data_IF_010985137694
#
_entry.id   IF_010985137694
#
_cell.length_a   1.000
_cell.length_b   1.000
_cell.length_c   1.000
_cell.angle_alpha   90.00
_cell.angle_beta   90.00
_cell.angle_gamma   90.00
#
_symmetry.space_group_name_H-M   'P 1'
#
loop_
_entity.id
_entity.type
_entity.pdbx_description
1 polymer ?
#
# COMPACT_ATOMS: atom_id res chain seq x y z
N UNK A 1 14.99 -7.98 5.16
CA UNK A 1 14.10 -9.28 5.55
C UNK A 1 12.75 -9.18 5.44
N UNK A 2 11.89 -9.43 4.34
CA UNK A 2 10.40 -9.29 4.73
C UNK A 2 9.79 -9.46 6.08
N UNK A 3 8.77 -8.78 6.57
CA UNK A 3 8.30 -9.21 7.47
C UNK A 3 7.74 -10.51 7.77
N UNK A 4 7.05 -10.95 6.34
CA UNK A 4 6.23 -11.86 6.50
C UNK A 4 7.58 -13.15 7.13
N UNK A 5 8.60 -13.15 6.21
CA UNK A 5 9.98 -14.32 6.62
C UNK A 5 10.63 -14.62 7.94
N UNK A 6 10.28 -13.52 8.70
CA UNK A 6 10.37 -13.43 9.89
C UNK A 6 9.59 -14.08 11.12
N UNK A 7 8.08 -13.79 10.84
CA UNK A 7 6.76 -14.39 11.31
C UNK A 7 6.14 -15.65 10.82
N UNK A 8 7.07 -16.22 10.35
CA UNK A 8 6.13 -17.58 9.84
C UNK A 8 6.33 -18.93 10.66
N UNK A 9 5.20 -19.09 10.88
CA UNK A 9 5.20 -20.71 12.09
C UNK A 9 6.45 -21.81 11.22
N UNK A 10 6.96 -22.60 12.37
CA UNK A 10 7.37 -23.80 11.41
C UNK A 10 6.29 -24.75 10.33
N UNK A 11 6.91 -24.86 9.13
CA UNK A 11 5.70 -25.61 8.43
C UNK A 11 4.80 -24.76 7.77
N UNK A 12 4.79 -23.34 8.22
CA UNK A 12 3.50 -22.31 7.33
C UNK A 12 4.26 -21.91 6.13
N UNK A 13 3.45 -22.19 4.95
CA UNK A 13 3.93 -21.95 3.47
C UNK A 13 3.06 -20.61 2.80
N UNK A 14 3.70 -19.77 2.47
CA UNK A 14 3.18 -18.39 2.16
C UNK A 14 3.00 -18.64 -0.01
N UNK A 15 0.81 -18.55 0.13
CA UNK A 15 0.72 -19.36 -0.77
C UNK A 15 0.64 -17.77 -1.83
N UNK A 16 0.26 -16.53 -1.44
CA UNK A 16 0.21 -15.48 -2.32
C UNK A 16 0.74 -14.54 -1.68
N UNK A 17 1.84 -13.37 -1.92
CA UNK A 17 2.02 -12.32 -1.73
C UNK A 17 1.94 -10.77 -2.75
N UNK A 18 1.56 -10.03 -2.11
CA UNK A 18 1.24 -8.80 -2.73
C UNK A 18 2.15 -7.49 -1.54
N UNK A 19 2.22 -6.53 -2.82
CA UNK A 19 2.42 -5.11 -2.18
C UNK A 19 1.40 -3.83 -2.46
N UNK A 20 1.52 -2.37 -1.75
CA UNK A 20 0.86 -1.35 -2.36
C UNK A 20 1.05 -1.34 -3.59
N UNK A 21 -0.02 -0.67 -4.85
CA UNK A 21 0.33 -0.35 -6.00
C UNK A 21 0.87 0.98 -5.66
N UNK A 22 1.84 1.34 -6.88
CA UNK A 22 2.62 2.50 -7.38
C UNK A 22 2.13 3.41 -6.98
N UNK A 23 0.52 3.60 -7.67
CA UNK A 23 -0.49 4.57 -7.74
C UNK A 23 -0.25 5.72 -6.13
N UNK A 24 0.56 4.81 -5.30
CA UNK A 24 0.66 5.31 -3.98
C UNK A 24 1.47 6.80 -4.09
N UNK A 25 2.46 7.14 -4.95
CA UNK A 25 2.99 8.35 -5.11
C UNK A 25 2.47 9.12 -6.38
N UNK A 26 0.87 9.23 -6.58
CA UNK A 26 0.12 9.84 -7.22
C UNK A 26 0.28 11.11 -6.50
N UNK A 27 -0.27 11.43 -5.03
CA UNK A 27 -0.32 12.96 -4.79
C UNK A 27 1.55 13.36 -4.80
N UNK A 28 2.29 12.60 -4.14
CA UNK A 28 3.72 13.35 -4.60
C UNK A 28 4.32 13.60 -5.80
N UNK A 29 3.60 12.89 -6.82
CA UNK A 29 4.29 13.79 -8.03
C UNK A 29 3.23 15.17 -8.17
N UNK A 30 1.76 14.70 -7.62
CA UNK A 30 1.36 16.08 -7.91
C UNK A 30 2.10 17.35 -6.99
N UNK A 31 2.15 16.94 -6.03
CA UNK A 31 2.73 17.84 -5.18
C UNK A 31 4.27 18.31 -5.87
N UNK A 32 5.08 17.68 -6.32
CA UNK A 32 6.46 17.91 -6.89
C UNK A 32 5.73 18.59 -7.97
N UNK A 33 4.82 18.75 -8.66
CA UNK A 33 4.45 19.28 -10.02
C UNK A 33 4.20 20.54 -9.87
N UNK A 34 3.33 21.21 -8.53
CA UNK A 34 3.01 21.77 -7.97
C UNK A 34 4.10 22.79 -7.60
N UNK A 35 5.32 22.02 -6.87
CA UNK A 35 5.91 22.95 -6.70
C UNK A 35 7.09 23.27 -7.58
N UNK A 36 7.13 22.42 -8.69
CA UNK A 36 7.79 23.16 -10.16
C UNK A 36 7.55 24.06 -10.49
N UNK A 37 5.80 24.08 -10.60
CA UNK A 37 5.26 25.04 -11.19
C UNK A 37 5.44 26.52 -10.30
N UNK A 38 5.34 26.77 -8.83
CA UNK A 38 5.44 27.87 -8.21
C UNK A 38 6.80 28.40 -8.65
N UNK A 39 7.39 27.58 -8.36
CA UNK A 39 9.18 27.68 -8.57
C UNK A 39 9.17 28.46 -9.63
N UNK A 40 8.71 28.15 -11.01
CA UNK A 40 9.00 28.60 -12.48
C UNK A 40 8.20 29.79 -12.42
N UNK A 41 7.07 29.94 -11.71
CA UNK A 41 6.43 31.23 -11.93
C UNK A 41 6.77 32.52 -11.15
N UNK A 42 7.83 31.86 -9.90
CA UNK A 42 8.29 32.90 -9.41
C UNK A 42 9.79 33.51 -10.14
N UNK A 43 10.53 32.58 -10.94
CA UNK A 43 11.72 32.85 -11.51
C UNK A 43 11.35 33.40 -12.96
N UNK A 44 9.90 33.01 -13.47
CA UNK A 44 9.35 33.82 -14.62
C UNK A 44 8.93 35.37 -14.33
N UNK A 45 8.76 35.52 -13.63
CA UNK A 45 8.09 37.17 -12.82
C UNK A 45 8.83 38.13 -12.24
N UNK A 46 9.80 37.62 -11.66
CA UNK A 46 10.83 38.23 -11.23
C UNK A 46 11.86 38.28 -11.98
N UNK A 47 12.97 39.41 -12.06
CA UNK A 47 14.17 39.58 -12.64
C UNK A 47 14.76 38.98 -12.15
N UNK A 48 15.66 37.67 -11.07
CA UNK A 48 16.03 36.98 -10.24
C UNK A 48 17.50 37.46 -10.25
N UNK A 49 18.45 37.73 -9.75
CA UNK A 49 19.98 36.93 -10.23
C UNK A 49 19.91 36.24 -9.69
N UNK A 50 21.05 35.54 -10.93
CA UNK A 50 21.30 33.66 -11.08
C UNK A 50 21.52 32.97 -9.67
N UNK A 51 22.50 33.67 -8.64
CA UNK A 51 22.11 32.76 -7.42
C UNK A 51 20.78 32.54 -6.51
N UNK A 52 19.90 33.89 -6.78
CA UNK A 52 18.66 33.62 -6.36
C UNK A 52 17.82 32.73 -6.84
N UNK A 53 18.40 32.53 -8.48
CA UNK A 53 17.61 31.53 -9.17
C UNK A 53 17.76 29.89 -8.62
N UNK A 54 19.08 29.53 -8.82
CA UNK A 54 20.15 28.93 -8.19
C UNK A 54 19.08 28.21 -6.96
N UNK A 55 18.82 29.23 -5.83
CA UNK A 55 18.48 28.86 -4.14
C UNK A 55 17.12 28.52 -4.72
N UNK A 56 16.58 29.01 -5.15
CA UNK A 56 14.62 28.53 -5.44
C UNK A 56 14.80 27.16 -6.37
N UNK A 57 15.73 27.03 -6.92
CA UNK A 57 16.15 25.37 -7.73
C UNK A 57 15.76 24.49 -6.39
N UNK A 58 16.95 24.65 -6.21
CA UNK A 58 17.59 23.98 -4.68
C UNK A 58 16.16 23.80 -3.81
N UNK A 59 15.55 24.91 -3.15
CA UNK A 59 14.52 24.92 -2.53
C UNK A 59 13.65 23.64 -3.42
N UNK A 60 13.12 24.08 -4.25
CA UNK A 60 12.24 23.04 -5.26
C UNK A 60 12.47 21.59 -5.04
N UNK A 61 13.94 21.57 -5.52
CA UNK A 61 14.04 20.29 -6.12
C UNK A 61 13.87 19.45 -4.61
N UNK A 62 14.25 20.25 -2.81
CA UNK A 62 14.22 19.55 -1.77
C UNK A 62 13.02 19.32 -1.65
N UNK A 63 12.07 20.57 -1.58
CA UNK A 63 10.83 19.64 -1.29
C UNK A 63 10.12 18.86 -2.33
N UNK A 64 10.09 18.66 -3.05
CA UNK A 64 9.70 17.48 -4.32
C UNK A 64 10.61 16.14 -3.88
N UNK A 65 11.71 15.90 -3.27
CA UNK A 65 12.32 14.97 -2.73
C UNK A 65 11.86 15.02 -1.32
N UNK A 66 11.61 15.67 -0.34
CA UNK A 66 11.09 15.21 1.08
C UNK A 66 9.75 14.78 0.86
N UNK A 67 9.12 15.25 -0.58
CA UNK A 67 7.14 14.67 -0.63
C UNK A 67 7.77 13.38 -1.26
N UNK A 68 8.30 12.91 -1.47
CA UNK A 68 8.09 11.51 -1.85
C UNK A 68 8.89 10.32 -0.75
N UNK A 69 9.45 10.89 -0.22
CA UNK A 69 10.15 10.17 1.26
C UNK A 69 8.82 9.38 2.05
N UNK A 70 7.98 10.03 2.22
CA UNK A 70 6.86 9.34 3.27
C UNK A 70 6.59 8.24 2.06
N UNK A 71 5.75 8.37 0.79
CA UNK A 71 5.40 7.37 -0.17
C UNK A 71 6.16 6.06 -0.39
N UNK A 72 7.54 6.37 -0.34
CA UNK A 72 8.91 5.75 -0.66
C UNK A 72 9.21 4.35 0.41
N UNK A 73 8.77 4.71 1.57
CA UNK A 73 8.87 4.43 3.06
C UNK A 73 7.88 3.41 3.21
N UNK A 74 6.58 3.99 3.39
CA UNK A 74 5.25 3.33 2.91
C UNK A 74 5.54 2.15 2.16
N UNK A 75 5.27 2.38 1.23
CA UNK A 75 5.49 1.42 0.01
C UNK A 75 7.07 0.16 0.02
N UNK A 76 7.50 0.54 0.61
CA UNK A 76 9.12 -0.23 0.75
C UNK A 76 8.83 -0.77 1.97
N UNK A 77 7.83 -1.03 2.68
CA UNK A 77 7.66 -1.58 4.17
C UNK A 77 6.43 -1.89 4.29
N UNK A 78 5.36 -2.05 3.29
CA UNK A 78 4.60 -2.68 3.66
C UNK A 78 4.46 -3.64 2.78
N UNK A 79 3.79 -4.96 3.29
CA UNK A 79 3.69 -6.26 2.99
C UNK A 79 2.65 -6.44 3.13
N UNK A 80 1.82 -7.30 2.20
CA UNK A 80 0.78 -8.42 2.05
C UNK A 80 1.27 -9.73 1.60
N UNK A 81 0.59 -10.73 2.74
CA UNK A 81 0.68 -11.83 2.54
C UNK A 81 -0.03 -13.54 2.84
N UNK A 82 -0.47 -14.18 1.97
CA UNK A 82 -1.74 -15.06 3.14
C UNK A 82 -0.53 -16.72 2.75
N UNK A 83 -0.90 -16.93 4.19
CA UNK A 83 -0.36 -18.32 3.92
C UNK A 83 -1.31 -19.54 4.35
N UNK A 84 -1.20 -20.26 4.26
CA UNK A 84 -1.93 -21.24 4.70
C UNK A 84 -2.96 -21.78 5.84
N UNK A 85 -2.35 -20.94 6.90
CA UNK A 85 -3.31 -20.52 7.91
C UNK A 85 -3.71 -19.23 8.46
N UNK A 86 -3.21 -17.84 8.03
CA UNK A 86 -3.99 -16.66 7.92
C UNK A 86 -3.44 -16.00 7.46
N UNK A 87 -4.07 -14.88 6.97
CA UNK A 87 -3.39 -13.79 6.18
C UNK A 87 -2.85 -12.75 7.16
N UNK A 88 -1.60 -12.38 6.58
CA UNK A 88 -0.81 -11.67 7.33
C UNK A 88 -0.48 -9.77 6.60
N UNK A 89 -0.66 -9.12 6.90
CA UNK A 89 -0.66 -7.45 6.40
C UNK A 89 -0.29 -6.58 7.45
N UNK A 90 0.63 -6.18 7.03
CA UNK A 90 1.82 -5.39 7.28
C UNK A 90 2.11 -3.72 6.52
N UNK A 91 1.44 -2.55 6.76
CA UNK A 91 1.23 -1.39 6.61
C UNK A 91 1.84 -0.44 7.23
N UNK A 92 3.42 0.32 6.15
CA UNK A 92 3.56 1.54 7.57
C UNK A 92 5.09 0.81 7.95
N UNK A 93 5.70 2.34 8.35
CA UNK A 93 7.07 2.09 9.02
C UNK A 93 7.00 2.66 10.33
N UNK A 94 6.48 4.24 10.27
CA UNK A 94 6.64 5.35 11.46
C UNK A 94 5.30 4.77 12.61
N UNK A 95 4.24 4.53 10.90
CA UNK A 95 2.82 4.21 12.13
C UNK A 95 2.57 2.51 11.24
N UNK A 96 2.98 1.72 12.44
CA UNK A 96 2.67 0.19 11.57
C UNK A 96 1.41 -0.32 12.36
N UNK A 97 0.78 -0.24 11.19
CA UNK A 97 -0.97 -1.27 11.28
C UNK A 97 -0.38 -2.59 10.97
N UNK A 98 -0.35 -3.61 11.43
CA UNK A 98 -0.46 -4.99 11.29
C UNK A 98 -1.55 -5.59 12.00
N UNK A 99 -2.27 -6.68 10.89
CA UNK A 99 -3.17 -7.15 10.91
C UNK A 99 -2.55 -8.89 10.69
N UNK A 100 -3.26 -9.55 11.81
CA UNK A 100 -3.16 -11.28 11.50
C UNK A 100 -4.07 -11.60 11.73
N UNK A 101 -5.21 -12.39 10.64
CA UNK A 101 -6.67 -12.60 10.61
C UNK A 101 -6.14 -14.41 10.37
N UNK A 102 -6.40 -15.80 11.16
CA UNK A 102 -6.25 -16.68 10.92
C UNK A 102 -7.63 -17.10 9.97
N UNK A 103 -7.19 -17.60 8.89
CA UNK A 103 -8.03 -18.49 7.84
C UNK A 103 -9.74 -18.77 8.05
N UNK A 104 -10.00 -19.41 9.45
CA UNK A 104 -10.84 -19.69 9.78
C UNK A 104 -11.85 -18.53 10.30
N UNK A 105 -11.08 -17.22 10.80
CA UNK A 105 -11.78 -16.12 11.57
C UNK A 105 -11.90 -15.39 10.08
N UNK A 106 -11.74 -15.29 8.82
CA UNK A 106 -11.83 -14.15 8.23
C UNK A 106 -13.77 -14.96 7.82
N UNK A 107 -14.89 -13.62 7.72
CA UNK A 107 -15.84 -13.63 7.70
C UNK A 107 -16.52 -13.73 6.31
N UNK A 108 -15.98 -11.73 5.85
CA UNK A 108 -16.28 -11.42 4.47
C UNK A 108 -14.79 -10.81 3.81
N UNK A 109 -14.82 -10.97 2.54
CA UNK A 109 -13.87 -10.31 2.25
C UNK A 109 -14.10 -9.50 0.41
N UNK A 110 -14.05 -7.92 0.82
CA UNK A 110 -14.37 -7.23 0.00
C UNK A 110 -13.58 -6.86 -1.26
N UNK A 111 -13.70 -6.26 -2.74
CA UNK A 111 -12.41 -5.44 -3.26
C UNK A 111 -13.81 -4.38 -3.79
N UNK A 112 -12.74 -3.23 -3.59
CA UNK A 112 -13.69 -1.98 -4.61
C UNK A 112 -12.52 -1.57 -5.40
N UNK A 113 -13.19 -1.56 -6.38
CA UNK A 113 -11.91 -0.92 -7.56
C UNK A 113 -12.62 0.19 -8.09
N UNK A 114 -12.12 1.65 -8.30
CA UNK A 114 -12.28 2.30 -9.55
C UNK A 114 -12.18 1.89 -10.73
N UNK A 115 -12.73 2.58 -11.63
CA UNK A 115 -12.79 2.86 -13.02
C UNK A 115 -10.68 2.80 -13.19
N UNK A 116 -10.23 3.36 -13.12
CA UNK A 116 -9.08 3.67 -12.38
C UNK A 116 -7.90 2.75 -11.87
N UNK A 117 -9.03 2.38 -10.56
CA UNK A 117 -7.60 0.89 -10.21
C UNK A 117 -8.44 -0.29 -11.06
N UNK A 118 -9.35 -0.22 -11.85
CA UNK A 118 -9.04 -1.49 -12.83
C UNK A 118 -8.58 -1.70 -13.88
N UNK A 119 -8.37 -0.33 -14.54
CA UNK A 119 -7.32 -0.64 -15.38
C UNK A 119 -5.74 -0.81 -15.23
N UNK A 120 -5.83 0.18 -13.98
CA UNK A 120 -3.99 -0.01 -13.65
C UNK A 120 -3.52 -1.08 -12.42
N UNK A 121 -4.91 -1.97 -12.46
CA UNK A 121 -4.61 -3.40 -11.42
C UNK A 121 -4.48 -2.82 -10.17
N UNK A 122 -4.79 -1.96 -9.61
CA UNK A 122 -4.94 -1.47 -7.94
C UNK A 122 -6.85 -1.67 -7.03
N UNK A 123 -6.83 -1.53 -5.71
CA UNK A 123 -7.96 -1.61 -5.48
C UNK A 123 -7.28 -1.69 -3.90
N UNK A 124 -9.00 -1.13 -3.47
CA UNK A 124 -9.26 -1.62 -1.87
C UNK A 124 -9.46 -2.73 -0.97
N UNK A 125 -8.91 -3.02 -0.33
CA UNK A 125 -9.35 -4.84 0.16
C UNK A 125 -9.89 -4.38 1.42
N UNK A 126 -11.18 -4.34 1.30
CA UNK A 126 -12.25 -4.81 2.96
C UNK A 126 -11.69 -6.23 3.37
N UNK A 127 -11.46 -6.17 4.52
CA UNK A 127 -11.94 -7.63 5.57
C UNK A 127 -12.83 -7.52 6.76
N UNK A 128 -13.64 -8.52 6.64
CA UNK A 128 -14.17 -8.66 8.16
C UNK A 128 -13.71 -9.42 8.92
N UNK A 129 -13.75 -9.42 10.08
CA UNK A 129 -13.13 -10.60 11.01
C UNK A 129 -14.40 -11.15 11.79
N UNK A 130 -14.25 -12.25 12.50
CA UNK A 130 -15.36 -12.74 13.44
C UNK A 130 -15.28 -11.40 14.66
N UNK A 131 -16.77 -11.17 14.80
CA UNK A 131 -17.01 -9.81 15.82
C UNK A 131 -17.04 -8.86 14.90
N UNK A 132 -17.12 -8.59 13.79
CA UNK A 132 -17.73 -7.04 13.08
C UNK A 132 -16.57 -6.63 12.35
N UNK A 133 -15.42 -6.31 13.14
CA UNK A 133 -14.58 -5.77 12.65
C UNK A 133 -13.96 -5.90 11.32
N UNK A 134 -13.68 -4.42 10.52
CA UNK A 134 -13.69 -4.35 9.52
C UNK A 134 -12.15 -3.59 9.09
N UNK A 135 -11.56 -4.21 8.22
CA UNK A 135 -10.19 -3.24 8.02
C UNK A 135 -9.92 -3.34 6.62
N UNK A 136 -9.42 -1.63 6.52
CA UNK A 136 -9.87 -1.45 4.85
C UNK A 136 -8.35 -0.97 4.70
N UNK A 137 -7.66 -1.43 3.61
CA UNK A 137 -6.26 -1.44 2.89
C UNK A 137 -6.57 -0.92 1.79
N UNK A 138 -6.15 0.18 1.23
CA UNK A 138 -6.28 0.90 0.01
C UNK A 138 -5.08 0.59 -0.60
N UNK A 139 -5.44 0.90 -1.89
CA UNK A 139 -3.73 0.46 -3.00
C UNK A 139 -3.31 -0.22 -3.26
N UNK A 140 -4.31 -1.66 -2.97
CA UNK A 140 -3.41 -2.54 -2.88
C UNK A 140 -3.39 -3.38 -4.53
N UNK A 141 -2.15 -3.73 -4.69
CA UNK A 141 -1.86 -4.31 -6.29
C UNK A 141 -2.50 -5.84 -6.11
N UNK A 142 -3.29 -5.77 -7.17
CA UNK A 142 -3.76 -7.10 -7.64
C UNK A 142 -4.72 -7.90 -6.57
N UNK A 143 -5.94 -6.70 -6.35
CA UNK A 143 -6.58 -6.82 -5.02
C UNK A 143 -7.59 -8.10 -5.21
N UNK A 144 -7.78 -8.46 -6.43
CA UNK A 144 -8.80 -9.53 -7.00
C UNK A 144 -8.36 -11.02 -6.81
N UNK A 145 -6.82 -11.23 -6.93
CA UNK A 145 -5.52 -12.48 -6.94
C UNK A 145 -5.41 -12.58 -5.27
N UNK A 146 -5.47 -11.67 -4.84
CA UNK A 146 -5.37 -11.43 -3.14
C UNK A 146 -6.64 -12.50 -2.03
N UNK A 147 -7.40 -11.62 -2.83
CA UNK A 147 -9.27 -11.84 -2.28
C UNK A 147 -9.42 -13.68 -2.51
N UNK A 148 -8.81 -13.87 -4.08
CA UNK A 148 -9.18 -15.44 -4.35
C UNK A 148 -8.00 -16.16 -3.79
N UNK A 149 -6.96 -16.06 -3.52
CA UNK A 149 -5.99 -16.77 -2.64
C UNK A 149 -6.39 -16.84 -0.81
N UNK A 150 -6.72 -16.07 -0.34
CA UNK A 150 -7.82 -15.65 0.70
C UNK A 150 -8.92 -16.71 1.06
N UNK A 151 -10.17 -16.44 -0.11
CA UNK A 151 -11.01 -17.36 -0.12
C UNK A 151 -10.90 -18.99 -0.09
N UNK A 152 -9.18 -18.97 -1.12
CA UNK A 152 -9.25 -20.33 -1.80
C UNK A 152 -8.03 -21.30 -0.01
N UNK A 153 -8.15 -20.33 0.52
CA UNK A 153 -7.06 -20.82 1.93
C UNK A 153 -8.19 -21.31 3.10
N UNK A 154 -9.61 -20.28 3.16
CA UNK A 154 -10.71 -20.28 3.65
C UNK A 154 -11.77 -21.51 3.62
N UNK A 155 -11.75 -21.73 1.91
CA UNK A 155 -12.74 -23.14 1.56
C UNK A 155 -11.84 -24.47 2.12
N UNK A 156 -10.15 -24.25 2.15
CA UNK A 156 -8.93 -25.35 2.38
C UNK A 156 -9.49 -25.84 3.63
N UNK A 157 -10.04 -24.88 4.78
CA UNK A 157 -9.71 -24.63 6.14
C UNK A 157 -10.30 -26.04 6.59
N UNK A 158 -10.12 -26.75 7.41
CA UNK A 158 -10.67 -27.75 8.44
C UNK A 158 -12.30 -27.79 8.80
N UNK A 159 -12.19 -26.44 9.47
CA UNK A 159 -13.89 -25.76 9.98
C UNK A 159 -14.65 -25.37 9.12
N UNK A 160 -14.18 -25.35 7.79
CA UNK A 160 -14.77 -24.80 6.60
C UNK A 160 -15.73 -26.17 6.15
N UNK A 161 -14.74 -27.61 6.23
CA UNK A 161 -15.61 -28.65 5.68
C UNK A 161 -16.15 -29.39 6.56
N UNK A 162 -16.36 -29.01 8.27
CA UNK A 162 -17.11 -29.30 9.16
C UNK A 162 -18.46 -29.15 8.99
N UNK A 163 -18.90 -28.40 8.61
CA UNK A 163 -20.35 -27.69 7.89
C UNK A 163 -21.11 -27.84 6.56
#
# INVERSE_FOLDING_TARGET
MPYVDRHLAPQERVVFRTRLHPVIFGNAVGFAAFVIFAATMIILHNDLAPPTVRLVCLVAATLAALGFLSPLVTWRTSEFAVTDRRVMIKVGLLSVHTVELLNPKVEAIGVDQTLAGRLLGYGTLRMTGTGGTVEAFPRVARPDALRDAVMGQVAASPVARAR
#
